data_IF_996434790107
#
_entry.id   IF_996434790107
#
_cell.length_a   1.000
_cell.length_b   1.000
_cell.length_c   1.000
_cell.angle_alpha   90.00
_cell.angle_beta   90.00
_cell.angle_gamma   90.00
#
_symmetry.space_group_name_H-M   'P 1'
#
loop_
_entity.id
_entity.type
_entity.pdbx_description
1 polymer ?
#
# COMPACT_ATOMS: atom_id res chain seq x y z
N UNK A 1 -5.49 2.37 -29.42
CA UNK A 1 -4.01 2.39 -28.96
C UNK A 1 -3.77 3.84 -27.73
N UNK A 2 -3.78 3.38 -26.46
CA UNK A 2 -3.60 4.61 -25.64
C UNK A 2 -2.15 4.70 -25.32
N UNK A 3 -1.61 6.05 -25.16
CA UNK A 3 -0.58 6.68 -25.16
C UNK A 3 -0.49 7.19 -23.59
N UNK A 4 0.35 7.05 -22.82
CA UNK A 4 0.55 7.23 -21.24
C UNK A 4 1.69 8.61 -20.90
N UNK A 5 1.34 9.08 -20.54
CA UNK A 5 2.50 10.33 -20.16
C UNK A 5 2.50 10.43 -18.69
N UNK A 6 3.47 10.70 -18.09
CA UNK A 6 3.88 11.33 -16.41
C UNK A 6 4.37 12.65 -16.56
N UNK A 7 3.84 13.71 -15.36
CA UNK A 7 4.79 14.49 -15.58
C UNK A 7 6.04 14.30 -15.24
N UNK A 8 7.30 15.81 -15.15
CA UNK A 8 8.18 15.71 -14.93
C UNK A 8 8.74 15.16 -13.43
N UNK A 9 7.84 15.42 -12.23
CA UNK A 9 7.98 14.71 -10.93
C UNK A 9 6.96 13.66 -11.27
N UNK A 10 6.52 12.93 -12.01
CA UNK A 10 6.26 11.30 -11.66
C UNK A 10 4.64 11.47 -10.86
N UNK A 11 4.39 12.74 -10.29
CA UNK A 11 3.30 12.68 -9.17
C UNK A 11 2.16 12.72 -10.21
N UNK A 12 2.31 13.07 -11.32
CA UNK A 12 0.40 12.84 -12.09
C UNK A 12 0.65 11.91 -13.31
N UNK A 13 -0.49 11.49 -13.84
CA UNK A 13 -0.64 10.08 -14.89
C UNK A 13 -1.62 11.15 -15.79
N UNK A 14 -1.47 10.83 -17.10
CA UNK A 14 -2.40 10.75 -17.57
C UNK A 14 -2.03 10.04 -19.30
N UNK A 15 -3.59 9.04 -19.39
CA UNK A 15 -3.67 8.30 -20.65
C UNK A 15 -4.64 9.00 -21.44
N UNK A 16 -4.04 9.04 -23.12
CA UNK A 16 -4.79 9.78 -23.73
C UNK A 16 -5.22 8.61 -25.19
N UNK A 17 -5.83 9.22 -26.62
CA UNK A 17 -6.14 7.99 -27.34
C UNK A 17 -4.84 8.32 -28.28
N UNK A 18 -4.61 7.45 -28.98
CA UNK A 18 -3.21 7.54 -29.81
C UNK A 18 -3.18 7.94 -31.33
N UNK A 19 -4.36 9.35 -31.13
CA UNK A 19 -4.44 9.52 -32.61
C UNK A 19 -3.82 10.53 -32.44
N UNK A 20 -3.03 10.84 -33.70
CA UNK A 20 -1.88 12.46 -33.86
C UNK A 20 -2.57 13.56 -34.22
N UNK A 21 -3.80 13.73 -34.52
CA UNK A 21 -4.68 14.98 -34.67
C UNK A 21 -5.85 14.54 -33.86
N UNK A 22 -6.46 14.13 -32.75
CA UNK A 22 -7.88 13.96 -31.93
C UNK A 22 -6.96 13.11 -31.15
N UNK A 23 -6.02 13.97 -29.87
CA UNK A 23 -5.77 12.55 -28.98
C UNK A 23 -6.78 12.79 -27.93
N UNK A 24 -7.34 12.55 -27.64
CA UNK A 24 -8.81 12.39 -26.41
C UNK A 24 -8.26 12.10 -24.72
N UNK A 25 -8.49 12.75 -23.91
CA UNK A 25 -7.84 12.05 -22.33
C UNK A 25 -9.18 10.62 -22.26
N UNK A 26 -8.30 10.02 -21.72
CA UNK A 26 -9.28 8.74 -21.12
C UNK A 26 -8.97 8.50 -19.69
N UNK A 27 -7.90 8.56 -19.14
CA UNK A 27 -8.25 8.94 -17.73
C UNK A 27 -6.83 9.82 -16.80
N UNK A 28 -7.21 10.84 -16.00
CA UNK A 28 -6.23 11.28 -15.14
C UNK A 28 -6.28 11.06 -13.98
N UNK A 29 -5.13 10.99 -13.13
CA UNK A 29 -4.87 11.16 -12.15
C UNK A 29 -3.39 11.03 -11.38
N UNK A 30 -3.58 11.29 -9.92
CA UNK A 30 -2.48 11.35 -9.29
C UNK A 30 -1.87 9.66 -9.21
N UNK A 31 -0.31 9.90 -8.65
CA UNK A 31 0.57 8.86 -8.60
C UNK A 31 1.66 8.95 -7.22
N UNK A 32 2.11 8.08 -6.51
CA UNK A 32 2.97 8.16 -5.60
C UNK A 32 3.45 6.65 -5.94
N UNK A 33 5.01 6.76 -5.90
CA UNK A 33 6.01 5.34 -5.58
C UNK A 33 6.86 4.78 -4.33
N UNK A 34 6.74 4.17 -3.87
CA UNK A 34 7.61 3.83 -2.95
C UNK A 34 9.13 3.23 -3.42
N UNK A 35 9.83 3.91 -2.70
CA UNK A 35 11.40 4.13 -3.36
C UNK A 35 12.17 2.81 -2.33
N UNK A 36 13.48 2.17 -2.30
CA UNK A 36 13.47 1.39 -4.21
C UNK A 36 13.13 0.26 -3.53
N UNK A 37 12.01 -0.06 -4.93
CA UNK A 37 11.41 -1.44 -5.51
C UNK A 37 10.19 -2.01 -4.43
N UNK A 38 9.77 -1.23 -4.15
CA UNK A 38 8.56 -1.96 -3.61
C UNK A 38 6.76 -1.58 -4.17
N UNK A 39 6.45 -0.15 -4.05
CA UNK A 39 4.64 -0.14 -4.70
C UNK A 39 4.36 1.16 -5.23
N UNK A 40 3.80 0.72 -6.04
CA UNK A 40 3.06 2.17 -7.03
C UNK A 40 1.62 2.50 -6.89
N UNK A 41 0.80 3.43 -5.92
CA UNK A 41 -0.20 3.95 -5.70
C UNK A 41 -0.21 5.11 -6.65
N UNK A 42 -2.01 4.12 -7.85
CA UNK A 42 -2.52 4.91 -8.41
C UNK A 42 -3.63 5.51 -8.48
N UNK A 43 -4.56 7.14 -8.02
CA UNK A 43 -5.67 7.30 -7.77
C UNK A 43 -5.96 8.18 -9.06
N UNK A 44 -7.01 7.13 -10.12
CA UNK A 44 -7.30 8.53 -10.89
C UNK A 44 -8.93 9.28 -10.86
N UNK A 45 -8.54 10.46 -10.61
CA UNK A 45 -9.65 11.33 -10.62
C UNK A 45 -10.88 11.06 -11.43
N UNK A 46 -10.03 11.06 -12.57
CA UNK A 46 -11.04 11.28 -13.89
C UNK A 46 -11.24 10.10 -14.88
N UNK A 47 -12.04 9.25 -15.36
CA UNK A 47 -12.03 8.39 -16.37
C UNK A 47 -13.59 8.79 -17.41
N UNK A 48 -12.93 8.59 -18.55
CA UNK A 48 -13.93 8.67 -19.43
C UNK A 48 -14.68 7.66 -20.22
N UNK A 49 -14.33 6.53 -19.87
CA UNK A 49 -14.82 5.29 -20.00
C UNK A 49 -15.85 4.68 -19.61
N UNK A 50 -17.23 4.52 -19.99
CA UNK A 50 -18.27 3.89 -19.05
C UNK A 50 -17.74 1.90 -18.52
N UNK A 51 -18.18 1.96 -17.16
CA UNK A 51 -17.83 1.10 -16.58
C UNK A 51 -18.27 -0.08 -17.42
N UNK A 52 -19.20 -0.03 -18.47
CA UNK A 52 -19.77 -1.18 -19.51
C UNK A 52 -18.53 -1.46 -20.33
N UNK A 53 -17.65 -0.67 -20.70
CA UNK A 53 -16.72 -0.45 -21.71
C UNK A 53 -15.60 -1.68 -21.10
N UNK A 54 -16.13 -2.89 -21.05
CA UNK A 54 -14.88 -3.59 -20.08
C UNK A 54 -13.82 -3.89 -20.95
N UNK A 55 -13.41 -4.41 -22.25
CA UNK A 55 -12.78 -4.19 -23.28
C UNK A 55 -11.40 -2.85 -23.22
N UNK A 56 -11.99 -2.11 -23.21
CA UNK A 56 -11.57 -0.43 -23.09
C UNK A 56 -11.02 -0.25 -21.79
N UNK A 57 -11.49 -0.58 -20.49
CA UNK A 57 -10.73 -0.75 -19.34
C UNK A 57 -9.62 -1.85 -18.96
N UNK A 58 -9.69 -3.31 -19.89
CA UNK A 58 -9.12 -4.18 -19.49
C UNK A 58 -7.88 -3.66 -20.39
N UNK A 59 -7.72 -2.85 -21.71
CA UNK A 59 -6.68 -2.05 -22.35
C UNK A 59 -6.32 -1.19 -21.65
N UNK A 60 -6.60 -0.02 -20.96
CA UNK A 60 -6.61 0.84 -20.19
C UNK A 60 -5.16 0.72 -19.03
N UNK A 61 -6.22 -0.64 -18.05
CA UNK A 61 -5.25 -1.29 -16.85
C UNK A 61 -4.06 -1.98 -17.58
N UNK A 62 -4.16 -2.59 -18.24
CA UNK A 62 -2.83 -3.59 -19.16
C UNK A 62 -1.94 -2.59 -19.65
N UNK A 63 -2.21 -0.94 -20.21
CA UNK A 63 -1.51 -0.23 -20.92
C UNK A 63 -0.63 0.21 -19.61
N UNK A 64 -1.40 0.64 -18.27
CA UNK A 64 -1.00 1.47 -17.42
C UNK A 64 0.30 0.93 -16.77
N UNK A 65 -0.58 -0.87 -16.15
CA UNK A 65 0.32 -1.70 -15.27
C UNK A 65 1.90 -1.93 -16.58
N UNK A 66 1.50 -1.88 -17.86
CA UNK A 66 2.94 -2.37 -18.55
C UNK A 66 4.04 -1.04 -18.79
N UNK A 67 3.54 -0.16 -18.65
CA UNK A 67 4.38 1.56 -18.61
C UNK A 67 4.55 1.56 -17.25
N UNK A 68 4.15 1.47 -16.15
CA UNK A 68 4.89 1.79 -14.44
C UNK A 68 5.25 0.67 -14.18
N UNK A 69 5.74 -1.02 -14.52
CA UNK A 69 5.94 -1.76 -14.63
C UNK A 69 7.64 -1.63 -15.52
N UNK A 70 7.34 -1.16 -16.29
CA UNK A 70 8.66 -0.51 -17.20
C UNK A 70 9.89 0.80 -16.40
N UNK A 71 8.95 1.41 -15.51
CA UNK A 71 9.78 2.64 -15.35
C UNK A 71 10.27 1.75 -13.15
N UNK A 72 9.45 0.97 -12.80
CA UNK A 72 9.71 0.98 -11.28
C UNK A 72 9.70 0.07 -10.85
N UNK A 73 9.32 -0.90 -12.15
CA UNK A 73 9.48 -2.71 -11.56
C UNK A 73 9.14 -3.14 -10.01
N UNK A 74 7.87 -2.94 -9.67
CA UNK A 74 7.09 -2.65 -8.42
C UNK A 74 6.03 -3.53 -8.35
N UNK A 75 5.31 -3.73 -7.32
CA UNK A 75 4.36 -3.85 -7.30
C UNK A 75 3.26 -2.48 -7.84
N UNK A 76 1.59 -2.86 -8.59
CA UNK A 76 1.23 -1.64 -8.67
C UNK A 76 -0.21 -1.58 -8.35
N UNK A 77 -0.93 -0.49 -7.58
CA UNK A 77 -2.27 -0.66 -7.53
C UNK A 77 -2.99 0.09 -7.69
N UNK A 78 -4.14 0.57 -8.54
CA UNK A 78 -4.46 1.34 -8.98
C UNK A 78 -6.52 1.65 -8.77
N UNK A 79 -6.59 2.73 -8.18
CA UNK A 79 -7.78 2.70 -7.79
C UNK A 79 -8.64 3.79 -8.54
N UNK A 80 -9.61 3.49 -9.11
CA UNK A 80 -10.34 4.01 -9.94
C UNK A 80 -11.43 4.71 -9.27
N UNK A 81 -11.81 5.65 -9.38
CA UNK A 81 -12.82 6.69 -8.93
C UNK A 81 -14.08 5.66 -8.17
N UNK A 82 -14.47 6.82 -6.79
CA UNK A 82 -15.55 5.93 -6.23
C UNK A 82 -16.73 6.04 -6.99
N UNK A 83 -17.16 6.02 -8.23
CA UNK A 83 -18.12 6.28 -8.88
C UNK A 83 -18.29 4.60 -10.00
N UNK A 84 -17.08 4.14 -9.95
CA UNK A 84 -17.38 2.53 -10.72
C UNK A 84 -17.04 1.86 -9.67
N UNK A 85 -17.30 2.01 -8.59
CA UNK A 85 -17.30 0.86 -6.92
C UNK A 85 -18.07 -0.58 -6.88
N UNK A 86 -17.90 -1.24 -7.72
CA UNK A 86 -18.61 -2.70 -7.71
C UNK A 86 -19.76 -2.23 -9.43
N UNK A 87 -19.68 -1.46 -9.91
CA UNK A 87 -19.81 -1.39 -11.43
C UNK A 87 -18.97 -1.97 -12.55
N UNK A 88 -17.70 -2.33 -12.42
CA UNK A 88 -16.94 -2.95 -13.31
C UNK A 88 -17.03 -4.45 -12.50
N UNK A 89 -16.91 -5.40 -13.51
CA UNK A 89 -17.20 -6.74 -13.16
C UNK A 89 -15.30 -7.40 -13.57
N UNK A 90 -15.01 -6.61 -12.56
CA UNK A 90 -13.33 -7.45 -12.38
C UNK A 90 -13.03 -8.94 -12.81
N UNK A 91 -14.39 -9.65 -12.33
CA UNK A 91 -14.34 -11.04 -12.61
C UNK A 91 -13.99 -11.53 -13.86
N UNK A 92 -14.63 -10.76 -14.75
CA UNK A 92 -14.79 -11.15 -16.37
C UNK A 92 -13.32 -10.06 -17.19
N UNK A 93 -12.20 -9.59 -16.35
CA UNK A 93 -11.48 -9.15 -17.19
C UNK A 93 -10.41 -10.22 -17.18
N UNK A 94 -9.32 -9.57 -18.41
CA UNK A 94 -8.44 -10.75 -18.65
C UNK A 94 -7.07 -11.08 -17.98
N UNK A 95 -6.77 -9.57 -17.54
CA UNK A 95 -5.96 -8.83 -16.20
C UNK A 95 -6.71 -9.40 -14.88
N UNK A 96 -6.46 -10.18 -14.76
CA UNK A 96 -7.05 -10.66 -13.23
C UNK A 96 -5.88 -10.38 -12.02
N UNK A 97 -6.77 -9.59 -10.98
CA UNK A 97 -5.87 -9.51 -9.63
C UNK A 97 -6.08 -10.83 -8.82
N UNK A 98 -5.02 -11.43 -9.48
CA UNK A 98 -4.40 -13.22 -8.54
C UNK A 98 -3.43 -12.37 -6.95
N UNK A 99 -3.76 -11.25 -6.41
CA UNK A 99 -3.09 -10.76 -5.55
C UNK A 99 -4.12 -11.91 -4.50
N UNK A 100 -4.20 -13.40 -3.83
CA UNK A 100 -5.26 -13.68 -2.81
C UNK A 100 -4.69 -13.35 -1.07
N UNK A 101 -3.81 -13.30 -1.11
CA UNK A 101 -3.33 -12.18 0.57
C UNK A 101 -3.70 -10.38 0.05
N UNK A 102 -3.98 -9.92 -0.43
CA UNK A 102 -3.87 -8.64 -0.57
C UNK A 102 -5.83 -8.22 0.57
N UNK A 103 -5.54 -7.16 0.94
CA UNK A 103 -6.78 -7.00 2.07
C UNK A 103 -6.72 -5.30 1.92
N UNK A 104 -8.23 -5.03 1.60
CA UNK A 104 -8.58 -3.43 1.74
C UNK A 104 -9.62 -3.07 2.71
N UNK A 105 -9.89 -2.02 2.90
CA UNK A 105 -11.24 -1.07 3.72
C UNK A 105 -11.02 -0.03 3.01
N UNK A 106 -13.02 0.85 3.24
CA UNK A 106 -12.86 2.18 2.90
C UNK A 106 -13.20 2.48 4.57
N UNK A 107 -12.83 3.99 4.57
CA UNK A 107 -13.74 4.66 5.36
C UNK A 107 -14.68 4.67 6.11
N UNK A 108 -16.24 4.16 5.69
CA UNK A 108 -17.31 3.45 5.79
C UNK A 108 -17.26 2.32 6.69
N UNK A 109 -16.36 1.27 6.30
CA UNK A 109 -15.69 0.03 6.42
C UNK A 109 -14.95 0.49 7.61
N UNK A 110 -13.53 1.50 7.88
CA UNK A 110 -12.76 1.19 8.65
C UNK A 110 -13.07 1.33 9.81
N UNK A 111 -12.65 0.41 11.41
CA UNK A 111 -12.91 0.61 12.48
C UNK A 111 -11.55 1.01 13.26
N UNK A 112 -11.69 2.34 13.74
CA UNK A 112 -10.69 2.94 14.31
C UNK A 112 -10.94 2.48 16.02
N UNK A 113 -9.92 2.66 16.68
CA UNK A 113 -10.09 2.06 18.51
C UNK A 113 -9.16 2.60 19.22
N UNK A 114 -9.18 4.04 19.04
CA UNK A 114 -8.14 4.76 20.00
C UNK A 114 -7.82 4.35 21.37
N UNK A 115 -8.90 3.98 21.90
CA UNK A 115 -9.25 3.30 23.75
C UNK A 115 -8.60 2.48 23.44
N UNK A 116 -7.58 1.69 22.67
CA UNK A 116 -7.35 0.35 23.15
C UNK A 116 -5.49 0.70 22.77
N UNK A 117 -4.99 2.23 22.36
CA UNK A 117 -3.46 1.90 22.43
C UNK A 117 -3.13 2.25 24.02
N UNK A 118 -2.04 0.77 24.12
CA UNK A 118 -1.39 0.84 25.01
C UNK A 118 -1.92 0.36 26.40
N UNK A 119 -3.39 0.00 26.61
CA UNK A 119 -4.04 -0.14 27.96
C UNK A 119 -3.32 -1.05 28.35
N UNK A 120 -3.31 0.01 30.11
CA UNK A 120 -2.08 -0.76 31.04
C UNK A 120 -0.33 -0.84 30.84
N UNK A 121 -0.14 -0.30 29.48
CA UNK A 121 1.57 -0.45 29.51
C UNK A 121 2.13 0.65 28.67
N UNK A 122 1.39 1.88 29.20
CA UNK A 122 2.15 3.35 28.57
C UNK A 122 3.42 3.57 29.03
N UNK A 123 3.81 3.06 30.12
CA UNK A 123 4.87 3.02 31.18
C UNK A 123 6.26 2.53 30.33
N UNK A 124 6.07 1.48 29.82
CA UNK A 124 6.87 0.19 28.72
C UNK A 124 7.03 0.77 27.38
N UNK A 125 5.71 1.28 26.84
CA UNK A 125 5.92 1.78 25.33
C UNK A 125 5.39 2.60 24.98
N UNK A 126 5.92 3.62 23.92
CA UNK A 126 5.76 4.78 22.97
C UNK A 126 5.31 4.55 21.79
N UNK A 127 4.71 4.89 21.08
CA UNK A 127 4.33 5.57 19.85
C UNK A 127 4.97 6.45 19.57
N UNK A 128 5.89 5.89 18.17
CA UNK A 128 6.99 6.89 17.66
C UNK A 128 6.17 7.56 15.77
N UNK A 129 6.03 8.79 15.43
CA UNK A 129 5.82 8.76 14.08
C UNK A 129 6.94 10.07 13.70
N UNK A 130 7.85 10.60 14.02
CA UNK A 130 8.49 11.45 14.02
C UNK A 130 9.57 10.86 13.15
N UNK A 131 9.90 11.17 11.51
CA UNK A 131 10.74 10.59 10.45
C UNK A 131 11.95 10.86 11.22
N UNK A 132 12.36 11.81 11.93
CA UNK A 132 13.61 11.78 11.87
C UNK A 132 14.36 11.26 13.25
N UNK A 133 13.11 11.15 14.32
CA UNK A 133 13.79 10.42 15.85
C UNK A 133 13.88 8.77 15.20
N UNK A 134 12.62 8.45 14.36
CA UNK A 134 12.51 7.30 13.49
C UNK A 134 13.68 7.03 12.63
N UNK A 135 14.64 7.58 11.88
CA UNK A 135 15.41 7.51 11.43
C UNK A 135 17.01 7.51 12.31
N UNK A 136 17.00 7.76 13.28
CA UNK A 136 17.93 7.63 14.68
C UNK A 136 18.07 6.20 15.05
N UNK A 137 16.97 5.59 14.71
CA UNK A 137 16.76 4.19 15.19
C UNK A 137 16.91 3.31 13.62
N UNK A 138 17.53 4.00 12.70
CA UNK A 138 17.43 2.88 11.02
C UNK A 138 18.50 1.44 11.27
N UNK A 139 19.34 1.26 11.77
CA UNK A 139 20.02 0.08 12.14
C UNK A 139 19.20 -0.81 12.83
N UNK A 140 19.00 -0.54 14.16
CA UNK A 140 18.17 -1.18 15.05
C UNK A 140 16.60 -1.64 14.17
N UNK A 141 16.06 -0.88 13.32
CA UNK A 141 14.78 -1.32 12.66
C UNK A 141 15.18 -2.39 11.22
N UNK A 142 16.27 -2.04 10.82
CA UNK A 142 16.89 -3.00 9.49
C UNK A 142 17.09 -4.57 10.60
N UNK A 143 17.89 -4.54 11.77
CA UNK A 143 17.77 -5.96 12.69
C UNK A 143 16.23 -6.26 12.94
N UNK A 144 15.34 -5.95 13.07
CA UNK A 144 14.35 -5.72 13.51
C UNK A 144 13.29 -6.37 12.24
N UNK A 145 13.51 -5.78 10.98
CA UNK A 145 13.10 -6.31 9.72
C UNK A 145 13.82 -7.35 9.54
N UNK A 146 15.11 -7.01 9.20
CA UNK A 146 15.78 -9.24 8.52
C UNK A 146 15.17 -10.20 9.47
N UNK A 147 15.26 -9.91 10.79
CA UNK A 147 14.75 -11.11 11.49
C UNK A 147 13.25 -11.30 11.29
N UNK A 148 12.26 -10.33 11.76
CA UNK A 148 10.76 -10.80 11.42
C UNK A 148 9.86 -10.54 10.27
N UNK A 149 10.34 -9.81 9.28
CA UNK A 149 10.45 -9.83 8.08
C UNK A 149 10.82 -10.16 6.79
N UNK A 150 10.10 -11.76 6.24
CA UNK A 150 10.89 -12.48 5.01
C UNK A 150 11.28 -11.55 4.07
N UNK A 151 10.72 -10.70 3.65
CA UNK A 151 10.69 -10.10 1.99
C UNK A 151 11.70 -9.03 2.56
N UNK A 152 12.37 -8.95 3.68
CA UNK A 152 13.57 -7.97 3.87
C UNK A 152 15.05 -8.47 4.13
N UNK A 153 15.29 -9.37 4.09
CA UNK A 153 16.41 -10.45 4.69
C UNK A 153 18.15 -9.89 3.74
N UNK A 154 17.44 -9.07 2.98
CA UNK A 154 18.58 -8.84 2.09
C UNK A 154 18.44 -7.07 2.05
N UNK A 155 17.95 -6.73 2.92
CA UNK A 155 17.92 -5.02 2.94
C UNK A 155 19.11 -4.41 3.55
N UNK A 156 19.40 -3.48 3.30
CA UNK A 156 20.89 -2.90 4.36
C UNK A 156 20.01 -1.29 4.65
N UNK A 157 21.36 -0.73 4.88
CA UNK A 157 21.10 0.51 5.72
C UNK A 157 20.62 1.76 4.94
N UNK A 158 21.02 1.60 3.75
CA UNK A 158 20.51 2.95 3.04
C UNK A 158 18.95 2.72 2.54
N UNK A 159 19.28 1.48 2.01
CA UNK A 159 17.25 1.13 1.46
C UNK A 159 16.76 1.26 2.76
N UNK A 160 16.70 1.20 4.31
CA UNK A 160 16.08 1.12 5.27
C UNK A 160 15.67 2.43 5.61
N UNK A 161 16.89 3.29 5.24
CA UNK A 161 16.81 4.64 5.57
C UNK A 161 15.59 5.60 4.54
N UNK A 162 15.63 4.98 3.18
CA UNK A 162 15.18 5.13 1.89
C UNK A 162 13.35 4.99 2.27
N UNK A 163 13.43 3.54 2.39
CA UNK A 163 11.91 3.15 3.11
C UNK A 163 11.26 4.32 3.83
N UNK A 164 12.39 4.41 4.73
CA UNK A 164 11.41 5.47 6.27
C UNK A 164 11.52 6.92 5.69
N UNK A 165 12.15 7.34 4.46
CA UNK A 165 12.10 8.74 3.81
C UNK A 165 11.33 9.00 2.65
N UNK A 166 10.51 7.56 2.02
CA UNK A 166 9.59 7.66 1.23
C UNK A 166 8.10 7.65 1.19
N UNK A 167 8.16 6.56 2.95
CA UNK A 167 6.62 6.73 3.49
C UNK A 167 6.04 8.17 3.36
N UNK A 168 4.77 8.57 3.55
CA UNK A 168 3.78 9.41 4.13
C UNK A 168 4.49 9.45 5.58
N UNK A 169 3.71 8.80 6.03
CA UNK A 169 3.60 8.22 7.69
C UNK A 169 4.40 6.92 8.43
N UNK A 170 5.13 7.03 8.77
CA UNK A 170 5.89 6.11 9.49
C UNK A 170 5.48 5.77 10.94
N UNK A 171 5.64 4.68 11.04
CA UNK A 171 5.35 4.19 12.87
C UNK A 171 5.93 3.44 13.01
N UNK A 172 6.59 3.61 14.33
CA UNK A 172 7.34 3.34 15.24
C UNK A 172 6.94 2.71 17.01
N UNK A 173 6.96 1.48 17.32
CA UNK A 173 6.63 1.25 18.44
C UNK A 173 8.03 0.81 19.65
N UNK A 174 8.47 1.83 20.61
CA UNK A 174 9.99 1.45 21.18
C UNK A 174 9.27 0.94 22.70
N UNK A 175 10.47 0.08 23.16
CA UNK A 175 10.36 0.01 24.22
C UNK A 175 11.30 0.72 24.95
N UNK A 176 10.41 1.84 26.01
CA UNK A 176 10.91 2.62 26.74
C UNK A 176 12.01 2.30 28.03
N UNK A 177 12.11 0.91 28.47
CA UNK A 177 12.73 0.85 29.32
C UNK A 177 13.98 -0.10 28.71
N UNK A 178 13.95 -0.48 27.66
CA UNK A 178 15.27 -1.04 26.73
C UNK A 178 16.00 0.04 25.78
N UNK A 179 15.58 0.72 25.32
CA UNK A 179 15.83 1.81 24.01
C UNK A 179 15.78 0.95 22.67
N UNK A 180 14.52 0.01 22.62
CA UNK A 180 14.86 -0.63 21.26
C UNK A 180 13.50 -0.51 20.54
N UNK A 181 13.72 -0.40 18.96
CA UNK A 181 12.20 -1.03 18.34
C UNK A 181 11.85 -1.95 18.53
N UNK A 182 10.32 -2.35 18.85
CA UNK A 182 9.51 -3.29 19.11
C UNK A 182 9.03 -3.45 18.11
N UNK A 183 8.45 -2.31 17.25
CA UNK A 183 7.50 -2.96 16.13
C UNK A 183 7.84 -1.95 15.00
N UNK A 184 7.67 -2.15 13.77
CA UNK A 184 7.67 -0.85 12.78
C UNK A 184 6.28 -1.42 11.74
N UNK A 185 5.99 0.03 10.92
CA UNK A 185 5.38 -0.16 9.84
C UNK A 185 5.42 1.02 9.16
N UNK A 186 4.81 1.68 7.88
CA UNK A 186 4.70 2.15 7.13
C UNK A 186 3.38 2.69 6.32
N UNK A 187 2.83 3.87 6.27
CA UNK A 187 1.96 3.72 5.04
C UNK A 187 1.89 4.96 4.08
N UNK A 188 2.01 4.60 3.15
CA UNK A 188 2.11 5.30 1.97
C UNK A 188 0.84 5.46 1.65
N UNK A 189 0.59 7.02 1.12
CA UNK A 189 -0.96 7.22 0.58
C UNK A 189 -0.54 8.10 -1.04
N UNK A 190 -1.35 7.91 -1.49
CA UNK A 190 -1.60 9.05 -2.79
C UNK A 190 -2.99 9.93 -3.14
N UNK A 191 -3.38 11.02 -2.85
CA UNK A 191 -4.46 12.24 -2.71
C UNK A 191 -4.67 12.25 -3.77
N UNK A 192 -6.51 13.01 -4.19
CA UNK A 192 -6.69 13.89 -5.21
C UNK A 192 -7.97 14.84 -3.94
N UNK A 193 -8.18 15.63 -4.42
CA UNK A 193 -9.89 16.52 -3.96
C UNK A 193 -10.74 15.87 -3.62
N UNK A 194 -10.83 14.66 -3.30
CA UNK A 194 -12.06 14.03 -2.70
C UNK A 194 -11.88 12.85 -2.45
N UNK A 195 -10.41 11.81 -2.69
CA UNK A 195 -10.19 11.04 -2.49
C UNK A 195 -8.87 10.35 -2.09
N UNK A 196 -8.61 9.95 -1.00
CA UNK A 196 -7.42 9.37 -0.20
C UNK A 196 -7.13 7.77 -0.41
N UNK A 197 -5.81 6.96 -1.39
CA UNK A 197 -5.61 6.12 -1.58
C UNK A 197 -4.18 5.01 -0.92
N UNK A 198 -4.09 4.73 -0.30
CA UNK A 198 -2.72 4.06 0.82
C UNK A 198 -2.77 2.75 0.88
N UNK A 199 -1.48 2.76 1.25
CA UNK A 199 -1.30 1.00 1.57
C UNK A 199 -0.30 1.23 2.40
N UNK A 200 -0.73 0.29 3.59
CA UNK A 200 0.08 0.08 4.87
C UNK A 200 1.19 -0.82 4.25
N UNK A 201 1.91 -1.12 4.97
CA UNK A 201 3.59 -1.61 4.07
C UNK A 201 3.88 -1.72 5.49
N UNK A 202 5.44 -2.91 5.47
CA UNK A 202 6.39 -3.16 6.40
C UNK A 202 5.74 -3.68 7.79
N UNK A 203 4.83 -4.12 8.09
CA UNK A 203 4.43 -4.11 9.43
C UNK A 203 5.43 -4.95 10.00
N UNK A 204 6.19 -5.05 10.70
CA UNK A 204 7.04 -6.10 11.86
C UNK A 204 6.48 -6.28 13.11
N UNK A 205 6.78 -6.81 14.07
CA UNK A 205 6.46 -6.96 15.24
C UNK A 205 7.68 -7.60 15.83
N UNK A 206 8.25 -7.51 16.86
CA UNK A 206 9.28 -7.94 17.39
C UNK A 206 8.94 -9.73 17.84
N UNK A 207 9.70 -10.83 17.79
CA UNK A 207 9.01 -12.24 18.11
C UNK A 207 8.72 -12.07 20.20
N UNK A 208 9.48 -12.00 20.23
CA UNK A 208 9.78 -11.48 22.04
C UNK A 208 8.75 -10.83 22.30
N UNK A 209 7.78 -9.82 21.85
CA UNK A 209 7.19 -8.59 21.96
C UNK A 209 5.52 -9.22 21.16
N UNK A 210 5.75 -10.35 20.99
CA UNK A 210 3.90 -10.66 20.40
C UNK A 210 2.96 -10.91 21.33
N UNK A 211 1.81 -10.99 20.70
CA UNK A 211 0.64 -11.27 22.05
C UNK A 211 0.69 -9.94 22.82
N UNK A 212 1.61 -9.42 23.01
CA UNK A 212 1.34 -7.85 23.41
C UNK A 212 0.53 -6.45 23.07
N UNK A 213 0.12 -6.74 21.55
CA UNK A 213 -0.79 -5.98 20.97
C UNK A 213 -0.14 -4.67 20.08
N UNK A 214 1.09 -4.78 20.13
CA UNK A 214 2.02 -4.35 19.58
C UNK A 214 1.67 -3.67 17.91
N UNK A 215 1.60 -4.59 16.91
CA UNK A 215 1.01 -4.96 15.47
C UNK A 215 -0.52 -3.99 15.77
N UNK A 216 -1.31 -4.33 16.40
CA UNK A 216 -2.73 -3.84 16.78
C UNK A 216 -2.63 -1.85 16.85
N UNK A 217 -1.71 -1.60 17.83
CA UNK A 217 -1.37 -0.20 17.71
C UNK A 217 -0.52 0.51 16.69
N UNK A 218 0.00 -0.21 15.49
CA UNK A 218 0.44 0.23 14.39
C UNK A 218 -0.68 0.25 13.38
N UNK A 219 -1.98 -0.87 13.29
CA UNK A 219 -2.66 -0.39 12.29
C UNK A 219 -3.58 0.40 13.03
N UNK A 220 -3.93 0.57 13.83
CA UNK A 220 -4.78 1.58 14.60
C UNK A 220 -4.27 2.90 14.76
N UNK A 221 -2.90 3.11 14.34
CA UNK A 221 -2.80 4.56 14.16
C UNK A 221 -2.85 4.77 12.64
N UNK A 222 -2.71 3.50 11.55
CA UNK A 222 -2.65 4.33 10.49
C UNK A 222 -3.79 4.54 10.01
N UNK A 223 -4.70 3.29 10.49
CA UNK A 223 -6.32 3.60 10.47
C UNK A 223 -6.89 5.17 10.74
N UNK A 224 -6.13 5.21 11.94
CA UNK A 224 -6.90 6.60 12.39
C UNK A 224 -5.67 8.64 11.99
N UNK A 225 -4.25 7.79 11.12
CA UNK A 225 -4.26 9.14 9.93
C UNK A 225 -5.16 9.32 9.24
N UNK A 226 -5.71 8.26 8.69
CA UNK A 226 -6.61 8.26 7.49
C UNK A 226 -8.18 8.49 7.71
N UNK A 227 -8.77 8.10 8.81
CA UNK A 227 -10.13 8.21 9.50
C UNK A 227 -10.47 9.55 10.18
N UNK A 228 -8.71 10.30 10.45
CA UNK A 228 -9.08 11.73 11.06
C UNK A 228 -9.04 12.97 9.44
N UNK A 229 -8.76 12.58 8.50
CA UNK A 229 -8.65 13.65 7.20
C UNK A 229 -10.48 14.15 6.99
N UNK A 230 -10.54 14.59 7.61
CA UNK A 230 -12.50 14.95 7.63
C UNK A 230 -13.05 15.47 6.39
N UNK A 231 -12.04 15.03 5.31
CA UNK A 231 -12.46 15.77 4.27
C UNK A 231 -12.54 15.05 2.76
N UNK A 232 -11.77 14.21 3.19
CA UNK A 232 -11.46 12.81 1.97
C UNK A 232 -12.13 11.27 2.28
N UNK A 233 -12.54 10.99 1.24
CA UNK A 233 -13.26 9.08 0.63
C UNK A 233 -11.59 8.56 1.15
N UNK A 234 -11.43 7.24 1.86
CA UNK A 234 -10.21 6.97 1.75
C UNK A 234 -10.62 5.69 1.36
N UNK A 235 -9.74 5.11 0.42
CA UNK A 235 -9.23 3.46 0.58
C UNK A 235 -8.02 3.04 1.19
N UNK A 236 -7.66 1.62 1.91
CA UNK A 236 -6.72 1.59 2.82
C UNK A 236 -6.98 0.28 1.84
N UNK A 237 -5.44 -0.26 1.80
CA UNK A 237 -5.09 -1.65 1.48
C UNK A 237 -3.54 -1.86 2.51
N UNK A 238 -3.76 -3.54 2.11
CA UNK A 238 -2.26 -4.19 2.28
C UNK A 238 -1.99 -5.48 2.22
N UNK A 239 -1.06 -6.02 2.15
CA UNK A 239 -0.07 -7.19 1.14
C UNK A 239 -0.30 -8.13 2.69
N UNK A 240 -1.22 -9.30 3.04
CA UNK A 240 -0.63 -10.09 4.44
C UNK A 240 0.53 -10.91 3.79
N UNK A 241 1.61 -11.22 4.70
CA UNK A 241 2.79 -12.34 4.93
C UNK A 241 2.35 -13.90 4.89
N UNK A 242 2.82 -14.19 3.69
CA UNK A 242 2.43 -15.58 3.06
C UNK A 242 3.23 -16.58 4.02
N UNK A 243 4.44 -16.40 4.52
CA UNK A 243 5.08 -17.08 5.32
C UNK A 243 5.39 -16.70 7.08
N UNK A 244 6.41 -17.08 8.04
CA UNK A 244 6.55 -16.70 9.23
C UNK A 244 5.21 -16.38 10.10
N UNK A 245 5.49 -15.84 11.37
CA UNK A 245 4.61 -15.87 12.40
C UNK A 245 3.84 -15.17 11.92
N UNK A 246 4.18 -13.95 11.26
CA UNK A 246 2.80 -12.86 11.21
C UNK A 246 1.83 -13.26 10.06
N UNK A 247 2.24 -14.33 9.20
CA UNK A 247 1.11 -15.01 7.99
C UNK A 247 -0.29 -15.48 9.25
N UNK A 248 -0.20 -16.18 9.89
CA UNK A 248 -1.45 -16.85 10.68
C UNK A 248 -1.96 -15.84 11.68
N UNK A 249 -1.35 -14.07 12.28
CA UNK A 249 -1.93 -14.05 13.34
C UNK A 249 -2.34 -12.68 12.19
N UNK A 250 -1.63 -11.94 11.21
CA UNK A 250 -2.36 -10.84 10.67
C UNK A 250 -3.84 -10.82 9.79
N UNK A 251 -3.83 -11.46 9.16
CA UNK A 251 -4.92 -11.67 8.71
C UNK A 251 -6.71 -11.71 10.19
N UNK A 252 -6.33 -12.10 10.91
CA UNK A 252 -7.10 -12.15 12.35
C UNK A 252 -7.39 -10.64 12.87
N UNK A 253 -5.74 -9.75 12.65
CA UNK A 253 -5.63 -8.51 13.53
C UNK A 253 -6.18 -7.74 11.97
N UNK A 254 -6.16 -6.94 10.80
CA UNK A 254 -6.96 -6.90 9.75
C UNK A 254 -8.00 -6.78 10.01
N UNK A 255 -8.56 -7.81 9.84
CA UNK A 255 -10.21 -8.15 9.77
C UNK A 255 -11.18 -7.55 11.21
N UNK A 256 -10.53 -7.06 11.83
CA UNK A 256 -10.85 -6.49 12.92
C UNK A 256 -10.83 -5.23 13.04
N UNK A 257 -10.39 -4.83 12.16
CA UNK A 257 -10.05 -3.07 11.64
C UNK A 257 -10.92 -2.65 10.45
N UNK A 258 -11.48 -3.70 9.50
CA UNK A 258 -12.37 -3.42 8.35
C UNK A 258 -12.28 -4.43 7.27
N UNK A 259 -11.05 -4.67 7.31
CA UNK A 259 -10.51 -5.29 6.06
C UNK A 259 -10.47 -6.15 5.93
N UNK A 260 -11.10 -6.63 4.51
CA UNK A 260 -11.32 -8.05 4.17
C UNK A 260 -10.64 -8.42 2.38
N UNK A 261 -10.44 -9.57 2.57
CA UNK A 261 -9.62 -9.69 1.12
C UNK A 261 -10.32 -9.30 0.18
N UNK A 262 -9.37 -9.19 -1.21
CA UNK A 262 -9.46 -8.08 -2.27
C UNK A 262 -10.85 -9.09 -2.98
N UNK A 263 -10.65 -10.54 -3.49
CA UNK A 263 -11.45 -11.50 -3.97
C UNK A 263 -13.04 -11.00 -3.18
N UNK A 264 -13.26 -10.66 -1.83
CA UNK A 264 -14.31 -10.91 -1.39
C UNK A 264 -15.16 -9.45 -2.10
N UNK A 265 -14.81 -8.06 -2.35
CA UNK A 265 -14.94 -7.12 -2.43
C UNK A 265 -15.02 -6.79 -4.17
N UNK A 266 -14.24 -6.86 -4.61
CA UNK A 266 -13.72 -7.79 -6.12
C UNK A 266 -13.57 -5.95 -6.82
N UNK A 267 -13.83 -5.06 -6.97
CA UNK A 267 -14.35 -4.42 -7.72
C UNK A 267 -14.15 -2.70 -7.67
N UNK A 268 -13.08 -2.33 -6.59
CA UNK A 268 -12.65 -1.08 -6.30
C UNK A 268 -10.89 -1.15 -6.55
N UNK A 269 -9.71 -1.79 -6.49
CA UNK A 269 -8.43 -1.65 -6.81
C UNK A 269 -8.30 -2.56 -7.99
N UNK A 270 -7.50 -2.23 -8.69
CA UNK A 270 -6.61 -3.00 -9.68
C UNK A 270 -5.21 -3.64 -8.69
N UNK A 271 -4.73 -4.42 -9.18
CA UNK A 271 -3.64 -4.83 -8.49
C UNK A 271 -2.93 -5.69 -9.11
N UNK A 272 -1.53 -5.35 -10.10
CA UNK A 272 -0.33 -6.04 -10.74
C UNK A 272 0.71 -6.27 -9.70
N UNK A 273 0.73 -7.88 -10.17
CA UNK A 273 2.12 -8.36 -8.98
C UNK A 273 3.23 -7.79 -9.72
N UNK A 274 4.25 -7.11 -8.92
CA UNK A 274 5.37 -7.21 -9.17
C UNK A 274 6.04 -8.19 -10.56
N UNK A 275 6.54 -7.72 -11.66
CA UNK A 275 7.09 -8.56 -12.49
C UNK A 275 8.15 -9.10 -12.38
N UNK A 276 8.44 -10.69 -11.88
CA UNK A 276 9.35 -11.04 -11.90
C UNK A 276 10.50 -10.68 -12.67
N UNK A 277 11.82 -10.30 -12.82
CA UNK A 277 12.57 -9.97 -13.74
C UNK A 277 13.33 -11.44 -14.15
N UNK A 278 13.67 -11.69 -15.50
CA UNK A 278 13.85 -12.85 -15.80
C UNK A 278 15.20 -13.29 -15.80
N UNK A 279 16.22 -13.22 -14.44
CA UNK A 279 17.26 -12.92 -13.96
C UNK A 279 17.37 -14.41 -13.33
N UNK A 280 15.95 -15.42 -12.64
CA UNK A 280 16.24 -16.64 -11.62
C UNK A 280 16.10 -17.99 -12.46
N UNK A 281 16.41 -17.59 -13.53
CA UNK A 281 16.56 -18.85 -14.73
C UNK A 281 17.47 -19.47 -15.20
N UNK A 282 18.56 -18.86 -14.93
CA UNK A 282 20.42 -19.01 -15.36
C UNK A 282 21.56 -20.19 -14.71
N UNK A 283 20.92 -20.28 -13.64
CA UNK A 283 21.83 -21.35 -12.68
C UNK A 283 21.08 -22.64 -12.04
N UNK A 284 21.16 -23.72 -12.83
CA UNK A 284 20.48 -24.85 -12.72
C UNK A 284 21.64 -25.98 -13.02
#
# INVERSE_FOLDING_TARGET
MFVINLNEDKTRIQVKTSAEQNSQLIAEGNVAADVPDHTVLILFDQIALLPSDYQQIDQLLSTVSSYVSAIYHSLICIRFPRTFDNQIPFDKLQYRNECSDFMSANTDDLKYYPENNFQGRQDQYELVSDRNIILGYAEQLLQLMTREAFWSKNWNLQEMSDRINSATNNAMILDKINHIPCAFGRLFLVESSNEQFGYISDIAVDSAQQSKGLGRVLVNYFVGVVCNSEKLNSTLCLQCAKEGSGAISATKLYRRSGFEFFHIHGNRIAIFPKKKVASEQSSA
#
